data_IF_524201990248
#
_entry.id   IF_524201990248
#
_cell.length_a   1.000
_cell.length_b   1.000
_cell.length_c   1.000
_cell.angle_alpha   90.00
_cell.angle_beta   90.00
_cell.angle_gamma   90.00
#
_symmetry.space_group_name_H-M   'P 1'
#
loop_
_entity.id
_entity.type
_entity.pdbx_description
1 polymer ?
#
# COMPACT_ATOMS: atom_id res chain seq x y z
N UNK A 1 2.31 16.71 -14.80
CA UNK A 1 1.85 15.89 -15.17
C UNK A 1 0.56 15.77 -14.45
N UNK A 2 -0.58 15.03 -14.97
CA UNK A 2 -1.67 14.94 -13.77
C UNK A 2 -1.84 13.55 -13.46
N UNK A 3 -1.25 13.61 -11.79
CA UNK A 3 -1.33 12.19 -11.55
C UNK A 3 -2.81 11.34 -11.95
N UNK A 4 -3.66 12.29 -11.68
CA UNK A 4 -5.25 11.53 -11.71
C UNK A 4 -5.32 11.35 -13.16
N UNK A 5 -5.16 11.82 -14.26
CA UNK A 5 -5.19 10.95 -15.72
C UNK A 5 -4.32 10.13 -15.99
N UNK A 6 -2.86 10.04 -15.28
CA UNK A 6 -1.86 8.71 -15.29
C UNK A 6 -2.42 7.77 -14.97
N UNK A 7 -3.05 8.03 -13.47
CA UNK A 7 -3.77 6.37 -13.00
C UNK A 7 -4.88 5.89 -13.81
N UNK A 8 -5.87 6.87 -14.19
CA UNK A 8 -6.82 6.51 -15.19
C UNK A 8 -6.54 6.05 -16.71
N UNK A 9 -5.47 6.22 -16.94
CA UNK A 9 -4.96 5.95 -18.68
C UNK A 9 -4.65 4.14 -17.76
N UNK A 10 -3.96 3.81 -17.21
CA UNK A 10 -3.23 2.71 -16.33
C UNK A 10 -4.22 2.05 -16.14
N UNK A 11 -5.63 2.22 -15.03
CA UNK A 11 -6.92 1.60 -14.80
C UNK A 11 -7.29 1.08 -16.39
N UNK A 12 -7.37 2.18 -16.79
CA UNK A 12 -8.47 1.76 -18.25
C UNK A 12 -7.28 0.93 -19.29
N UNK A 13 -6.27 0.97 -19.47
CA UNK A 13 -5.80 0.26 -20.28
C UNK A 13 -5.13 -1.60 -20.04
N UNK A 14 -5.31 -1.30 -18.75
CA UNK A 14 -4.98 -2.65 -17.85
C UNK A 14 -6.07 -3.46 -17.61
N UNK A 15 -7.44 -2.73 -17.59
CA UNK A 15 -8.92 -3.14 -17.54
C UNK A 15 -9.28 -3.55 -15.63
N UNK A 16 -8.43 -2.83 -15.07
CA UNK A 16 -8.00 -3.05 -13.58
C UNK A 16 -9.03 -3.14 -12.73
N UNK A 17 -9.95 -2.37 -12.91
CA UNK A 17 -11.41 -2.33 -11.92
C UNK A 17 -12.86 -2.11 -13.36
N UNK A 18 -12.81 -3.44 -13.47
CA UNK A 18 -14.13 -3.51 -14.78
C UNK A 18 -15.62 -3.00 -14.73
N UNK A 19 -15.97 -3.08 -12.89
CA UNK A 19 -17.24 -3.03 -12.76
C UNK A 19 -17.41 -1.79 -11.61
N UNK A 20 -16.03 -0.81 -12.17
CA UNK A 20 -15.73 0.67 -11.47
C UNK A 20 -15.90 0.37 -9.71
N UNK A 21 -15.91 -0.41 -9.34
CA UNK A 21 -16.36 -0.87 -7.63
C UNK A 21 -15.22 -2.05 -7.58
N UNK A 22 -14.52 -1.38 -5.90
CA UNK A 22 -13.30 -1.97 -5.42
C UNK A 22 -12.96 -1.80 -3.77
N UNK A 23 -12.50 -2.44 -3.20
CA UNK A 23 -11.63 -2.14 -2.19
C UNK A 23 -10.59 -1.64 -2.01
N UNK A 24 -10.09 -0.47 -1.38
CA UNK A 24 -8.92 0.01 -1.26
C UNK A 24 -8.28 -0.02 0.23
N UNK A 25 -7.26 -0.75 0.07
CA UNK A 25 -6.34 -0.81 1.08
C UNK A 25 -6.05 0.25 1.60
N UNK A 26 -6.12 0.90 3.33
CA UNK A 26 -5.93 1.98 3.67
C UNK A 26 -5.03 1.97 5.01
N UNK A 27 -3.83 2.00 5.17
CA UNK A 27 -3.60 2.40 6.38
C UNK A 27 -3.17 4.08 7.02
N UNK A 28 -3.83 4.50 6.33
CA UNK A 28 -3.65 6.03 6.64
C UNK A 28 -2.17 6.84 6.50
N UNK A 29 -1.53 6.23 5.52
CA UNK A 29 0.06 6.61 5.03
C UNK A 29 -0.55 7.34 3.91
N UNK A 30 0.36 8.31 3.17
CA UNK A 30 0.54 9.07 2.05
C UNK A 30 0.14 8.10 0.68
N UNK A 31 0.58 6.79 0.18
CA UNK A 31 0.39 6.28 -0.79
C UNK A 31 -0.97 5.40 -0.95
N UNK A 32 -1.70 4.88 0.68
CA UNK A 32 -2.77 4.80 0.26
C UNK A 32 -3.90 5.31 0.66
N UNK A 33 -3.78 6.86 1.20
CA UNK A 33 -4.55 8.14 1.38
C UNK A 33 -4.61 8.50 0.26
N UNK A 34 -3.90 8.72 -0.97
CA UNK A 34 -3.35 9.41 -2.28
C UNK A 34 -4.49 8.40 -3.41
N UNK A 35 -4.10 6.55 -3.20
CA UNK A 35 -5.17 5.94 -3.83
C UNK A 35 -6.40 6.12 -3.90
N UNK A 36 -7.08 5.92 -2.64
CA UNK A 36 -8.62 6.07 -2.00
C UNK A 36 -8.68 7.96 -2.83
N UNK A 37 -8.07 8.81 -2.59
CA UNK A 37 -8.48 9.96 -2.60
C UNK A 37 -8.91 10.16 -4.65
N UNK A 38 -7.74 9.84 -4.82
CA UNK A 38 -7.54 9.20 -6.71
C UNK A 38 -8.30 8.37 -6.92
N UNK A 39 -9.17 7.66 -6.87
CA UNK A 39 -10.25 6.43 -7.02
C UNK A 39 -11.58 6.99 -7.32
N UNK A 40 -11.85 7.85 -5.78
CA UNK A 40 -12.75 8.62 -5.37
C UNK A 40 -12.98 9.56 -6.63
N UNK A 41 -12.15 10.22 -7.19
CA UNK A 41 -12.13 11.93 -8.14
C UNK A 41 -12.39 10.69 -9.61
N UNK A 42 -11.79 9.55 -9.61
CA UNK A 42 -12.55 8.76 -10.61
C UNK A 42 -13.61 8.48 -10.77
N UNK A 43 -14.64 8.84 -9.91
CA UNK A 43 -16.00 8.12 -9.99
C UNK A 43 -15.86 6.35 -9.41
N UNK A 44 -15.31 6.63 -8.88
CA UNK A 44 -14.97 4.56 -8.80
C UNK A 44 -15.40 4.25 -7.19
N UNK A 45 -17.10 3.29 -7.42
CA UNK A 45 -17.71 2.75 -5.79
C UNK A 45 -16.35 2.58 -5.31
N UNK A 46 -15.71 2.92 -4.18
CA UNK A 46 -14.52 2.11 -3.14
C UNK A 46 -15.39 1.82 -2.05
N UNK A 47 -14.71 1.21 -1.25
CA UNK A 47 -14.87 0.84 -0.22
C UNK A 47 -13.45 0.70 0.60
N UNK A 48 -13.63 1.41 1.51
CA UNK A 48 -11.91 1.70 2.44
C UNK A 48 -12.00 -0.01 3.30
N UNK A 49 -10.52 -0.42 3.59
CA UNK A 49 -10.44 -1.15 4.19
C UNK A 49 -9.18 -1.05 5.13
N UNK A 50 -9.77 -1.32 6.64
CA UNK A 50 -8.21 -1.18 6.97
C UNK A 50 -7.62 -2.01 8.20
N UNK A 51 -6.60 -2.37 8.01
CA UNK A 51 -6.57 -3.77 9.48
C UNK A 51 -5.29 -2.84 10.19
N UNK A 52 -6.15 -2.63 11.25
CA UNK A 52 -5.47 -2.40 12.85
C UNK A 52 -4.65 -2.98 13.71
N UNK A 53 -3.29 -3.32 13.33
CA UNK A 53 -2.23 -4.28 13.68
C UNK A 53 -2.19 -4.12 15.06
N UNK A 54 -2.65 -3.30 16.18
CA UNK A 54 -2.07 -2.85 17.14
C UNK A 54 -0.48 -3.09 17.76
N UNK A 55 0.09 -2.74 16.69
CA UNK A 55 1.91 -2.72 17.07
C UNK A 55 2.17 -1.38 18.06
N UNK A 56 1.72 -0.46 17.49
CA UNK A 56 1.98 0.71 18.51
C UNK A 56 0.89 1.53 19.44
N UNK A 57 0.20 0.56 20.23
CA UNK A 57 -0.51 0.85 21.29
C UNK A 57 -1.27 1.85 20.64
N UNK A 58 -1.86 3.00 21.79
CA UNK A 58 -2.45 4.58 21.11
C UNK A 58 -2.25 4.82 19.44
N UNK A 59 -0.97 4.71 19.05
CA UNK A 59 -0.70 5.58 17.92
C UNK A 59 -1.33 4.50 16.75
N UNK A 60 -1.73 3.19 17.01
CA UNK A 60 -2.28 2.34 16.17
C UNK A 60 -3.90 3.11 15.85
N UNK A 61 -4.41 3.07 16.92
CA UNK A 61 -6.15 3.62 17.43
C UNK A 61 -5.87 5.34 16.89
N UNK A 62 -5.23 6.31 16.79
CA UNK A 62 -5.23 6.92 16.27
C UNK A 62 -4.75 7.10 14.66
N UNK A 63 -4.09 6.32 13.74
CA UNK A 63 -4.28 6.00 12.98
C UNK A 63 -5.64 5.28 11.98
N UNK A 64 -5.84 4.87 12.96
CA UNK A 64 -7.49 3.99 12.29
C UNK A 64 -8.50 5.55 12.73
N UNK A 65 -8.28 6.27 13.08
CA UNK A 65 -9.47 7.24 13.43
C UNK A 65 -8.77 8.18 12.57
N UNK A 66 -7.84 8.17 12.31
CA UNK A 66 -7.64 8.99 10.79
C UNK A 66 -8.50 8.38 9.70
N UNK A 67 -8.64 7.25 9.55
CA UNK A 67 -8.74 6.63 8.46
C UNK A 67 -10.65 7.04 8.40
N UNK A 68 -10.84 6.53 10.02
CA UNK A 68 -12.83 6.77 10.14
C UNK A 68 -12.84 8.24 9.50
N UNK A 69 -12.34 8.87 9.64
CA UNK A 69 -12.45 10.57 9.56
C UNK A 69 -12.22 10.84 7.95
N UNK A 70 -11.12 10.53 7.36
CA UNK A 70 -11.43 10.25 5.96
C UNK A 70 -12.24 9.50 4.90
N UNK A 71 -12.42 8.53 5.39
CA UNK A 71 -13.50 7.69 4.87
C UNK A 71 -14.99 8.78 5.21
N UNK A 72 -15.57 9.30 5.68
CA UNK A 72 -16.74 10.31 6.42
C UNK A 72 -16.29 11.45 5.57
N UNK A 73 -15.02 11.69 5.83
CA UNK A 73 -14.83 12.72 4.69
C UNK A 73 -15.52 12.41 2.98
N UNK A 74 -14.88 11.67 2.91
CA UNK A 74 -15.01 11.33 1.32
C UNK A 74 -16.78 10.68 1.03
N UNK A 75 -17.52 10.44 2.38
CA UNK A 75 -18.14 9.44 2.57
C UNK A 75 -18.68 8.02 1.58
N UNK A 76 -16.93 7.01 1.71
CA UNK A 76 -16.77 6.27 1.30
C UNK A 76 -17.35 5.25 2.44
N UNK A 77 -17.69 3.91 2.68
CA UNK A 77 -18.18 2.93 3.08
C UNK A 77 -16.83 2.60 3.84
N UNK A 78 -16.72 1.93 5.50
CA UNK A 78 -15.16 1.48 5.64
C UNK A 78 -15.50 0.68 6.77
N UNK A 79 -14.84 -0.56 6.16
CA UNK A 79 -14.78 -1.85 6.83
C UNK A 79 -13.26 -1.91 7.38
N UNK A 80 -13.21 -2.32 9.38
CA UNK A 80 -11.95 -2.58 9.71
C UNK A 80 -11.85 -3.80 10.42
N UNK A 81 -10.62 -3.85 10.51
CA UNK A 81 -10.19 -5.31 11.09
C UNK A 81 -9.26 -5.13 11.94
N UNK A 82 -9.34 -5.43 13.74
CA UNK A 82 -8.35 -5.13 14.77
C UNK A 82 -7.90 -6.68 14.95
N UNK A 83 -6.75 -6.79 14.87
CA UNK A 83 -5.64 -7.85 15.65
C UNK A 83 -4.58 -7.57 15.95
N UNK A 84 -3.90 -8.24 16.99
CA UNK A 84 -3.11 -8.46 17.70
C UNK A 84 -2.28 -8.89 16.81
N UNK A 85 -0.92 -8.18 16.61
CA UNK A 85 0.04 -8.84 15.64
C UNK A 85 0.86 -9.78 16.69
N UNK A 86 0.86 -9.23 17.20
CA UNK A 86 2.03 -9.97 18.47
C UNK A 86 1.91 -11.60 19.13
N UNK A 87 0.82 -11.32 19.49
CA UNK A 87 -0.30 -12.47 19.55
C UNK A 87 -0.57 -13.78 18.34
N UNK A 88 -0.44 -13.04 17.47
CA UNK A 88 -1.21 -13.57 16.11
C UNK A 88 0.15 -14.79 15.54
N UNK A 89 1.93 -13.72 15.84
CA UNK A 89 3.00 -14.05 15.64
C UNK A 89 3.40 -14.97 16.36
N UNK A 90 3.14 -15.17 17.78
CA UNK A 90 3.36 -16.51 18.22
C UNK A 90 3.13 -17.51 18.50
N UNK A 91 1.61 -17.08 18.27
CA UNK A 91 0.81 -18.36 18.32
C UNK A 91 1.19 -19.66 16.93
N UNK A 92 1.24 -18.73 15.68
CA UNK A 92 1.38 -18.98 14.78
C UNK A 92 2.93 -19.35 14.29
N UNK A 93 3.74 -19.29 15.27
CA UNK A 93 5.13 -19.14 14.80
C UNK A 93 5.92 -18.25 14.05
N UNK A 94 5.56 -17.35 13.21
CA UNK A 94 5.69 -16.28 12.38
C UNK A 94 6.74 -15.49 12.94
N UNK A 95 7.11 -14.45 11.52
CA UNK A 95 7.34 -13.03 12.13
C UNK A 95 6.59 -12.46 12.16
N UNK A 96 6.49 -10.82 12.82
CA UNK A 96 5.52 -10.08 12.94
C UNK A 96 5.24 -9.46 11.43
N UNK A 97 5.98 -9.37 10.48
CA UNK A 97 5.52 -8.80 9.38
C UNK A 97 4.73 -9.70 8.35
N UNK A 98 5.05 -11.40 8.34
CA UNK A 98 4.64 -12.41 7.98
C UNK A 98 3.15 -12.42 8.64
N UNK A 99 3.16 -12.31 9.97
CA UNK A 99 1.78 -12.41 10.70
C UNK A 99 0.94 -11.38 10.22
N UNK A 100 1.41 -9.92 10.20
CA UNK A 100 0.99 -9.03 9.14
C UNK A 100 0.70 -8.78 7.84
N UNK A 101 1.11 -9.69 7.12
CA UNK A 101 0.81 -9.71 5.77
C UNK A 101 -0.98 -11.26 5.73
N UNK A 102 -0.29 -12.47 6.83
CA UNK A 102 -1.46 -12.63 6.57
C UNK A 102 -2.83 -12.57 7.37
N UNK A 103 -2.60 -11.58 8.31
CA UNK A 103 -3.83 -11.58 9.10
C UNK A 103 -4.54 -10.24 7.48
N UNK A 104 -3.78 -9.98 7.01
CA UNK A 104 -4.50 -8.73 5.53
C UNK A 104 -4.88 -9.32 4.55
N UNK A 105 -4.44 -10.65 4.61
CA UNK A 105 -4.82 -11.78 3.17
C UNK A 105 -6.11 -12.06 3.75
N UNK A 106 -6.19 -12.70 4.55
CA UNK A 106 -7.05 -13.90 5.47
C UNK A 106 -8.45 -12.45 5.30
N UNK A 107 -8.17 -11.49 5.77
CA UNK A 107 -9.29 -10.37 6.07
C UNK A 107 -9.65 -9.90 4.52
N UNK A 108 -8.62 -9.94 3.66
CA UNK A 108 -9.29 -9.03 2.57
C UNK A 108 -10.13 -10.75 1.74
N UNK A 109 -9.21 -11.83 1.91
CA UNK A 109 -10.37 -13.05 1.75
C UNK A 109 -12.12 -13.06 2.06
N UNK A 110 -12.34 -12.17 3.21
CA UNK A 110 -13.28 -12.28 3.59
C UNK A 110 -14.87 -11.38 3.28
N UNK A 111 -13.68 -10.29 2.25
CA UNK A 111 -14.72 -9.29 1.54
C UNK A 111 -15.77 -9.90 1.03
N UNK A 112 -16.38 -9.49 -0.10
CA UNK A 112 -17.69 -10.16 -0.99
C UNK A 112 -17.10 -9.50 -2.17
N UNK A 113 -16.22 -8.24 -2.37
CA UNK A 113 -15.74 -7.86 -3.60
C UNK A 113 -14.16 -8.43 -3.18
N UNK A 114 -13.98 -9.23 -3.91
CA UNK A 114 -12.29 -9.80 -4.05
C UNK A 114 -11.21 -9.22 -4.35
N UNK A 115 -11.53 -7.96 -4.75
CA UNK A 115 -10.78 -7.36 -6.32
C UNK A 115 -10.07 -6.24 -4.67
N UNK A 116 -8.59 -6.41 -4.28
CA UNK A 116 -8.46 -5.05 -3.90
C UNK A 116 -7.00 -4.22 -4.09
N UNK A 117 -7.51 -2.68 -3.72
CA UNK A 117 -6.13 -1.87 -4.29
C UNK A 117 -5.43 -1.57 -3.46
N UNK A 118 -4.50 -1.63 -3.25
CA UNK A 118 -2.92 -1.47 -2.42
C UNK A 118 -2.14 -0.44 -3.15
N UNK A 119 -1.86 0.95 -2.02
CA UNK A 119 -0.69 1.64 -2.60
C UNK A 119 0.84 1.90 -2.92
N UNK A 120 1.24 0.25 -3.62
CA UNK A 120 2.26 0.15 -3.60
C UNK A 120 2.69 0.95 -4.95
N UNK A 121 3.89 1.40 -5.04
CA UNK A 121 4.39 2.72 -6.02
C UNK A 121 5.64 2.24 -6.88
N UNK A 122 6.09 2.99 -7.47
CA UNK A 122 7.96 2.79 -8.27
C UNK A 122 8.86 2.45 -7.17
N UNK A 123 8.91 2.64 -6.04
CA UNK A 123 10.34 2.74 -4.56
C UNK A 123 10.20 1.35 -4.04
N UNK A 124 8.64 0.91 -4.47
CA UNK A 124 8.40 -0.55 -3.72
C UNK A 124 8.95 -1.11 -4.39
N UNK A 125 8.84 -0.56 -6.19
CA UNK A 125 9.17 -1.94 -7.06
C UNK A 125 11.51 -1.34 -6.80
N UNK A 126 11.34 -0.65 -6.70
CA UNK A 126 13.00 -0.96 -6.65
C UNK A 126 13.90 -1.71 -5.48
N UNK A 127 12.87 -1.33 -4.51
CA UNK A 127 13.09 -2.09 -3.14
C UNK A 127 12.96 -3.04 -3.43
N UNK A 128 11.98 -3.94 -3.70
CA UNK A 128 12.10 -5.40 -4.49
C UNK A 128 12.69 -5.82 -5.44
N UNK A 129 13.04 -5.42 -5.95
CA UNK A 129 14.06 -5.28 -7.09
C UNK A 129 15.78 -5.67 -6.52
N UNK A 130 15.96 -4.40 -5.51
CA UNK A 130 17.54 -4.76 -4.69
C UNK A 130 17.15 -6.35 -3.69
N UNK A 131 16.28 -6.25 -3.05
CA UNK A 131 16.18 -7.43 -2.01
C UNK A 131 15.92 -8.78 -2.92
N UNK A 132 15.57 -9.26 -4.12
CA UNK A 132 15.33 -10.07 -4.91
C UNK A 132 16.84 -10.48 -6.03
N UNK A 133 17.37 -9.28 -6.26
CA UNK A 133 18.44 -9.84 -6.65
C UNK A 133 19.69 -10.06 -5.93
N UNK A 134 20.10 -9.63 -4.17
CA UNK A 134 20.89 -10.13 -2.92
C UNK A 134 20.60 -11.41 -2.66
N UNK A 135 19.20 -12.02 -2.72
CA UNK A 135 17.99 -13.00 -2.73
C UNK A 135 18.94 -13.94 -3.93
N UNK A 136 19.21 -13.93 -4.97
CA UNK A 136 19.91 -14.79 -6.13
C UNK A 136 18.58 -15.24 -6.48
N UNK A 137 17.21 -14.07 -6.81
CA UNK A 137 15.90 -14.65 -7.68
C UNK A 137 16.70 -14.39 -9.14
N UNK A 138 15.98 -15.60 -9.81
CA UNK A 138 15.65 -15.62 -10.94
C UNK A 138 15.38 -14.63 -12.12
N UNK A 139 15.22 -14.63 -12.82
CA UNK A 139 14.52 -13.28 -14.24
C UNK A 139 12.86 -13.40 -13.49
N UNK A 140 12.59 -14.61 -13.69
CA UNK A 140 10.94 -14.47 -13.38
C UNK A 140 10.36 -13.62 -11.78
N UNK A 141 11.63 -13.97 -11.02
CA UNK A 141 11.46 -13.31 -9.67
C UNK A 141 11.98 -11.72 -9.45
N UNK A 142 13.12 -11.26 -10.14
CA UNK A 142 13.36 -9.78 -10.69
C UNK A 142 12.45 -9.26 -11.78
N UNK A 143 11.47 -9.78 -12.21
CA UNK A 143 10.31 -8.90 -12.81
C UNK A 143 9.22 -7.79 -11.95
N UNK A 144 9.58 -8.01 -11.00
CA UNK A 144 8.63 -7.21 -10.07
C UNK A 144 7.29 -7.07 -9.81
N UNK A 145 6.60 -6.04 -9.45
CA UNK A 145 5.14 -6.51 -9.06
C UNK A 145 4.23 -5.76 -10.23
N UNK A 146 3.35 -6.90 -10.57
CA UNK A 146 2.63 -6.69 -11.81
C UNK A 146 1.20 -5.67 -11.37
N UNK A 147 0.99 -4.61 -12.09
CA UNK A 147 -0.54 -3.98 -11.94
C UNK A 147 -1.36 -4.97 -10.97
N UNK A 148 -1.82 -5.97 -11.88
CA UNK A 148 -3.02 -7.09 -11.27
C UNK A 148 -2.01 -8.73 -11.14
N UNK A 149 -2.37 -8.83 -9.94
CA UNK A 149 -2.24 -10.18 -9.14
C UNK A 149 -3.21 -11.09 -8.60
N UNK A 150 -3.56 -12.21 -9.24
CA UNK A 150 -4.24 -13.39 -8.41
C UNK A 150 -3.57 -13.94 -7.64
N UNK A 151 -4.28 -13.87 -5.83
CA UNK A 151 -3.76 -14.73 -5.44
C UNK A 151 -5.19 -15.32 -4.76
N UNK A 152 -4.63 -16.90 -5.07
CA UNK A 152 -6.57 -17.66 -4.85
C UNK A 152 -7.55 -16.75 -5.27
N UNK A 153 -8.57 -16.97 -4.58
CA UNK A 153 -9.73 -15.72 -4.71
C UNK A 153 -9.43 -14.50 -5.12
N UNK A 154 -8.53 -14.18 -4.20
CA UNK A 154 -8.15 -12.69 -4.49
C UNK A 154 -7.69 -11.76 -5.71
N UNK A 155 -7.95 -10.83 -5.97
CA UNK A 155 -6.97 -10.23 -7.02
C UNK A 155 -6.99 -8.80 -6.88
N UNK A 156 -5.25 -8.50 -6.48
CA UNK A 156 -4.42 -7.43 -5.91
C UNK A 156 -3.90 -6.30 -7.27
N UNK A 157 -4.68 -5.19 -6.91
CA UNK A 157 -4.33 -4.17 -7.87
C UNK A 157 -3.17 -3.42 -7.27
N UNK A 158 -2.56 -2.79 -8.39
CA UNK A 158 -1.27 -1.46 -7.68
C UNK A 158 -1.73 -0.47 -9.04
N UNK A 159 -2.37 0.57 -8.84
CA UNK A 159 -2.72 1.56 -9.64
C UNK A 159 -1.60 2.69 -9.89
N UNK A 160 -0.44 2.36 -8.80
CA UNK A 160 0.55 3.53 -8.59
C UNK A 160 1.58 2.83 -8.62
N UNK A 161 1.69 1.83 -9.51
CA UNK A 161 3.34 1.26 -9.44
C UNK A 161 4.05 2.24 -10.77
N UNK A 162 3.63 2.96 -11.32
CA UNK A 162 4.82 4.06 -12.20
C UNK A 162 4.75 5.33 -11.34
N UNK A 163 4.19 5.68 -9.99
CA UNK A 163 4.19 7.05 -9.26
C UNK A 163 4.86 6.66 -8.45
N UNK A 164 6.19 7.68 -8.17
CA UNK A 164 6.86 7.71 -7.47
C UNK A 164 6.16 8.23 -5.93
N UNK A 165 7.36 8.26 -4.76
CA UNK A 165 6.48 8.19 -3.45
C UNK A 165 6.37 9.91 -3.79
N UNK A 166 7.21 10.44 -3.79
CA UNK A 166 7.17 11.60 -3.74
C UNK A 166 6.32 12.50 -4.95
N UNK A 167 5.96 12.44 -5.83
CA UNK A 167 5.04 12.62 -6.62
C UNK A 167 3.55 12.60 -6.33
N UNK A 168 3.62 11.30 -5.36
CA UNK A 168 2.36 10.90 -3.96
C UNK A 168 2.32 12.21 -3.34
N UNK A 169 3.36 12.60 -2.59
CA UNK A 169 3.53 13.57 -1.69
C UNK A 169 3.05 14.62 -2.11
N UNK A 170 3.67 15.34 -3.19
CA UNK A 170 3.59 16.78 -3.91
C UNK A 170 2.04 16.73 -4.21
N UNK A 171 1.56 16.21 -4.40
CA UNK A 171 0.05 15.60 -5.34
C UNK A 171 -0.85 16.21 -4.07
N UNK A 172 -0.12 15.50 -2.78
CA UNK A 172 -1.43 15.35 -2.01
C UNK A 172 -1.29 17.03 -1.36
N UNK A 173 0.15 17.05 -1.12
CA UNK A 173 0.90 18.70 -0.33
C UNK A 173 -0.24 20.26 -1.45
N UNK A 174 -0.25 19.80 -2.50
CA UNK A 174 -1.03 20.98 -3.73
C UNK A 174 -2.56 21.02 -3.40
N UNK A 175 -3.14 19.81 -3.05
CA UNK A 175 -4.36 19.95 -2.76
C UNK A 175 -4.85 19.97 -1.37
N UNK A 176 -3.54 20.39 -0.18
CA UNK A 176 -3.44 20.20 1.44
C UNK A 176 -4.45 19.72 1.92
N UNK A 177 -3.74 17.83 1.81
CA UNK A 177 -4.89 16.78 1.82
C UNK A 177 -3.60 16.27 2.72
N UNK A 178 -3.76 16.06 4.24
CA UNK A 178 -3.19 15.46 5.64
C UNK A 178 -3.27 13.84 5.13
N UNK A 179 -2.21 12.94 5.36
CA UNK A 179 -2.09 12.05 5.82
C UNK A 179 -0.85 11.85 6.85
N UNK A 180 -1.15 10.23 7.81
CA UNK A 180 -0.51 9.89 8.91
C UNK A 180 1.42 9.48 8.52
N UNK A 181 1.98 9.90 9.15
CA UNK A 181 3.55 9.25 9.07
C UNK A 181 3.66 8.34 9.87
N UNK A 182 3.88 7.13 9.77
CA UNK A 182 4.72 5.87 10.41
C UNK A 182 6.05 6.21 10.69
N UNK A 183 6.44 6.51 12.01
CA UNK A 183 7.63 6.32 12.71
C UNK A 183 8.15 5.19 12.74
N UNK A 184 7.60 4.24 12.10
CA UNK A 184 8.34 2.91 12.01
C UNK A 184 9.17 2.85 10.81
N UNK A 185 8.68 4.00 10.03
CA UNK A 185 9.36 3.85 8.71
C UNK A 185 10.88 4.63 8.80
N UNK A 186 11.52 4.61 9.47
CA UNK A 186 12.35 5.39 10.67
C UNK A 186 13.70 3.95 11.05
N UNK A 187 12.94 3.42 11.52
CA UNK A 187 13.41 2.13 12.13
C UNK A 187 14.60 1.10 10.79
N UNK A 188 15.51 1.13 11.40
CA UNK A 188 16.72 0.47 10.04
C UNK A 188 16.48 -1.01 10.77
N UNK A 189 16.11 -1.46 11.58
CA UNK A 189 15.72 -2.99 11.75
C UNK A 189 15.19 -4.19 10.36
N UNK A 190 13.89 -3.32 9.76
CA UNK A 190 13.64 -3.89 8.40
C UNK A 190 14.28 -3.64 7.50
N UNK A 191 15.15 -4.57 6.56
CA UNK A 191 15.56 -4.75 5.53
C UNK A 191 15.03 -3.64 4.19
N UNK A 192 13.82 -3.63 4.35
CA UNK A 192 13.11 -2.45 3.28
C UNK A 192 13.28 -0.82 3.85
N UNK A 193 13.46 -0.61 4.96
CA UNK A 193 13.87 0.31 5.24
C UNK A 193 15.36 1.19 4.94
N UNK A 194 16.20 0.10 5.53
CA UNK A 194 17.99 -0.23 5.46
C UNK A 194 17.88 0.22 4.24
N UNK A 195 17.12 -0.38 3.02
CA UNK A 195 17.38 -0.25 1.40
C UNK A 195 16.79 1.33 1.00
N UNK A 196 16.14 1.66 1.49
CA UNK A 196 15.19 3.22 1.05
C UNK A 196 16.01 4.33 1.62
N UNK A 197 16.41 3.80 3.03
CA UNK A 197 17.04 4.63 3.75
C UNK A 197 18.94 5.09 3.36
N UNK A 198 19.64 3.65 2.91
CA UNK A 198 20.92 3.69 2.97
C UNK A 198 21.67 3.42 1.73
N UNK A 199 20.86 2.02 0.77
CA UNK A 199 21.00 1.46 -0.44
C UNK A 199 20.62 2.15 -1.41
N UNK A 200 19.89 2.55 -1.89
CA UNK A 200 18.95 3.48 -3.09
C UNK A 200 19.83 4.91 -2.80
N UNK A 201 19.76 5.83 -2.08
CA UNK A 201 20.54 6.90 -2.03
C UNK A 201 21.99 6.72 -2.55
N UNK A 202 22.82 5.62 -1.62
CA UNK A 202 23.77 5.16 -2.18
C UNK A 202 24.23 5.12 -3.65
N UNK A 203 23.38 3.83 -3.85
CA UNK A 203 23.29 3.63 -5.76
C UNK A 203 23.55 4.80 -6.49
N UNK A 204 22.30 6.09 -6.31
CA UNK A 204 22.36 7.34 -6.70
C UNK A 204 23.17 8.16 -6.75
N UNK A 205 23.92 8.32 -5.67
CA UNK A 205 24.85 8.89 -5.88
C UNK A 205 26.05 8.52 -6.62
N UNK A 206 26.38 7.15 -6.22
CA UNK A 206 27.32 6.65 -6.98
C UNK A 206 27.52 6.50 -8.82
N UNK A 207 26.31 6.81 -8.98
CA UNK A 207 25.83 6.40 -10.43
C UNK A 207 25.21 7.34 -11.20
N UNK A 208 25.54 8.69 -10.36
CA UNK A 208 24.84 10.01 -10.80
C UNK A 208 23.25 9.86 -11.53
N UNK A 209 22.29 9.27 -10.65
CA UNK A 209 20.91 8.67 -11.39
C UNK A 209 19.84 9.05 -10.60
#
# INVERSE_FOLDING_TARGET
MDIVRSIQKIIDKNELIPEKKINVAVSGGADSVALLRILHLLDIDCTAVHVNHQLRGSASYDDQAFVENLSAELNIPLLIHNEDIITYAKKNNVSTEMAGREVRHNFFSTLLNKRVALGHHANDQAENFIIKSAMGSGLTGLGGMNYEQKVEQLVIIRPLLDCSHKEICEWLNKNNWSWREDESNKNNEFIRNRIRQKIIPTIKKELNA
#
